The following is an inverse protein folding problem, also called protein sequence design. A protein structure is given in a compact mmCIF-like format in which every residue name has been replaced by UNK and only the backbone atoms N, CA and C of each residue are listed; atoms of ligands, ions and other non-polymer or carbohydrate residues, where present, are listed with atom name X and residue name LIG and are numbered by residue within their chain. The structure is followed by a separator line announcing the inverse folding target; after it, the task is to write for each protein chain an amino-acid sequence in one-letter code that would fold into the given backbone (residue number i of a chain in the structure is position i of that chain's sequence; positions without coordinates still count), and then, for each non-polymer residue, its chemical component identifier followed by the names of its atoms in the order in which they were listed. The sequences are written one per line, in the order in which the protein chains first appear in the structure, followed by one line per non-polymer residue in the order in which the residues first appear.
data_IF_338332078576
#
_entry.id   IF_338332078576
#
_cell.length_a   1.000
_cell.length_b   1.000
_cell.length_c   1.000
_cell.angle_alpha   90.00
_cell.angle_beta   90.00
_cell.angle_gamma   90.00
#
_symmetry.space_group_name_H-M   'P 1'
#
loop_
_entity.id
_entity.type
_entity.pdbx_description
1 polymer ?
#
# COMPACT_ATOMS: atom_id res chain seq x y z
N UNK A 1 -12.27 10.50 -17.33
CA UNK A 1 -10.38 10.22 -16.38
C UNK A 1 -10.82 10.55 -15.10
N UNK A 2 -10.15 11.74 -14.92
CA UNK A 2 -10.36 12.01 -13.34
C UNK A 2 -11.75 11.50 -12.60
N UNK A 3 -12.88 10.99 -12.87
CA UNK A 3 -13.51 10.34 -12.17
C UNK A 3 -13.68 9.21 -11.39
N UNK A 4 -12.85 8.70 -12.20
CA UNK A 4 -12.14 7.34 -11.93
C UNK A 4 -11.42 6.93 -11.04
N UNK A 5 -10.10 8.17 -11.03
CA UNK A 5 -9.56 8.37 -10.21
C UNK A 5 -9.92 8.38 -8.68
N UNK A 6 -11.16 9.73 -9.19
CA UNK A 6 -11.74 9.90 -7.36
C UNK A 6 -12.05 8.84 -6.73
N UNK A 7 -12.88 7.86 -7.36
CA UNK A 7 -13.44 7.04 -6.62
C UNK A 7 -12.70 5.67 -6.32
N UNK A 8 -11.61 5.33 -6.84
CA UNK A 8 -10.47 4.59 -6.67
C UNK A 8 -9.91 5.35 -5.83
N UNK A 9 -9.60 6.39 -5.41
CA UNK A 9 -8.98 7.22 -4.13
C UNK A 9 -9.68 6.66 -2.82
N UNK A 10 -11.01 7.16 -3.06
CA UNK A 10 -11.61 6.76 -2.06
C UNK A 10 -11.63 5.49 -1.45
N UNK A 11 -12.22 4.25 -2.02
CA UNK A 11 -11.84 3.03 -2.03
C UNK A 11 -10.61 2.59 -1.60
N UNK A 12 -9.46 2.87 -2.21
CA UNK A 12 -8.25 2.46 -1.68
C UNK A 12 -7.79 2.95 -0.50
N UNK A 13 -8.04 4.20 0.03
CA UNK A 13 -8.06 5.03 1.25
C UNK A 13 -9.20 4.04 2.48
N UNK A 14 -9.92 3.82 1.56
CA UNK A 14 -11.11 3.10 2.99
C UNK A 14 -10.48 1.53 2.91
N UNK A 15 -10.21 0.44 1.71
CA UNK A 15 -9.25 -0.42 2.12
C UNK A 15 -8.62 -0.43 3.07
N UNK A 16 -7.61 0.83 2.90
CA UNK A 16 -6.17 0.68 4.20
C UNK A 16 -6.63 1.29 5.31
N UNK A 17 -7.95 1.97 5.46
CA UNK A 17 -7.97 2.22 7.09
C UNK A 17 -9.10 0.64 7.52
N UNK A 18 -9.84 0.40 6.50
CA UNK A 18 -10.19 -0.97 6.86
C UNK A 18 -8.88 -2.19 7.21
N UNK A 19 -8.28 -2.08 6.30
CA UNK A 19 -7.19 -3.22 7.24
C UNK A 19 -6.15 -2.84 8.52
N UNK A 20 -6.31 -1.58 8.92
CA UNK A 20 -5.74 -0.63 9.93
C UNK A 20 -7.03 -1.17 11.04
N UNK A 21 -8.23 -0.94 10.80
CA UNK A 21 -9.06 -1.44 11.78
C UNK A 21 -9.05 -2.85 12.22
N UNK A 22 -8.67 -3.65 11.20
CA UNK A 22 -9.19 -4.88 11.29
C UNK A 22 -7.80 -5.21 12.19
N UNK A 23 -6.25 -4.93 12.06
CA UNK A 23 -5.15 -4.94 12.85
C UNK A 23 -5.06 -4.93 14.00
N UNK A 24 -5.69 -3.48 14.56
CA UNK A 24 -6.09 -3.14 15.76
C UNK A 24 -7.06 -3.62 16.55
N UNK A 25 -8.28 -4.09 15.90
CA UNK A 25 -8.83 -5.39 16.62
C UNK A 25 -8.38 -6.48 16.79
N UNK A 26 -7.47 -7.08 15.62
CA UNK A 26 -6.82 -8.45 15.98
C UNK A 26 -5.57 -8.50 17.26
N UNK A 27 -5.61 -7.23 17.26
CA UNK A 27 -4.29 -6.66 18.40
C UNK A 27 -4.88 -6.68 20.02
N UNK A 28 -5.83 -6.09 19.81
CA UNK A 28 -6.89 -5.78 21.05
C UNK A 28 -7.40 -6.94 21.81
N UNK A 29 -7.71 -8.20 20.78
CA UNK A 29 -8.35 -9.62 20.96
C UNK A 29 -6.89 -10.48 21.47
N UNK A 30 -5.67 -10.14 21.44
CA UNK A 30 -4.62 -10.60 21.72
C UNK A 30 -4.04 -11.67 20.76
N UNK A 31 -5.14 -11.87 19.02
CA UNK A 31 -4.28 -12.53 18.47
C UNK A 31 -3.44 -12.06 17.03
N UNK A 32 -3.27 -10.67 17.22
CA UNK A 32 -1.73 -10.04 16.55
C UNK A 32 -0.65 -10.83 17.03
N UNK A 33 -0.24 -11.31 18.27
CA UNK A 33 0.95 -11.82 18.59
C UNK A 33 0.98 -12.98 17.62
N UNK A 34 0.11 -14.06 17.04
CA UNK A 34 0.25 -15.19 16.45
C UNK A 34 1.47 -14.45 15.09
N UNK A 35 0.87 -13.19 14.68
CA UNK A 35 1.96 -12.92 13.71
C UNK A 35 3.36 -12.50 13.70
N UNK A 36 4.42 -13.12 12.79
CA UNK A 36 5.73 -13.23 13.09
C UNK A 36 6.18 -11.57 13.16
N UNK A 37 7.10 -11.64 14.44
CA UNK A 37 7.49 -10.23 14.41
C UNK A 37 8.19 -9.37 13.64
N UNK A 38 8.71 -9.89 12.66
CA UNK A 38 9.77 -9.72 11.37
C UNK A 38 8.52 -8.89 10.46
N UNK A 39 7.38 -9.55 10.57
CA UNK A 39 6.38 -9.16 9.65
C UNK A 39 5.72 -7.90 10.11
N UNK A 40 5.75 -7.68 11.39
CA UNK A 40 4.92 -7.06 12.11
C UNK A 40 5.96 -5.75 11.95
N UNK A 41 7.19 -5.47 11.58
CA UNK A 41 8.30 -4.52 11.60
C UNK A 41 8.18 -3.75 10.20
N UNK A 42 7.90 -5.07 9.31
CA UNK A 42 7.81 -4.74 7.86
C UNK A 42 6.36 -3.51 7.48
N UNK A 43 5.09 -4.16 8.61
CA UNK A 43 4.19 -3.34 8.41
C UNK A 43 4.23 -2.45 9.25
N UNK A 44 4.44 -2.07 10.42
CA UNK A 44 4.76 -0.31 10.68
C UNK A 44 5.41 0.24 9.88
N UNK A 45 6.81 -0.07 9.28
CA UNK A 45 7.34 0.57 7.91
C UNK A 45 7.08 1.12 6.80
N UNK A 46 6.17 -0.09 6.77
CA UNK A 46 5.13 0.12 5.40
C UNK A 46 4.09 1.18 5.35
N UNK A 47 3.53 1.04 6.45
CA UNK A 47 2.40 2.06 7.09
C UNK A 47 2.60 3.63 6.46
N UNK A 48 3.53 4.17 7.24
CA UNK A 48 3.74 5.70 6.84
C UNK A 48 3.93 5.95 5.34
N UNK A 49 4.67 4.98 4.60
CA UNK A 49 4.66 4.91 2.97
C UNK A 49 3.62 4.79 2.50
N UNK A 50 2.62 4.38 2.72
CA UNK A 50 1.44 3.62 1.95
C UNK A 50 0.26 5.59 2.49
N UNK A 51 0.33 5.57 4.04
CA UNK A 51 0.17 7.10 4.04
C UNK A 51 0.20 8.09 3.62
N UNK A 52 1.30 8.30 3.27
CA UNK A 52 2.21 9.28 2.68
C UNK A 52 1.28 9.32 0.80
N UNK A 53 1.25 7.70 0.45
CA UNK A 53 1.05 7.68 -1.05
C UNK A 53 -0.53 8.38 -0.84
N UNK A 54 -1.36 7.84 0.20
CA UNK A 54 -3.24 8.50 0.03
C UNK A 54 -2.85 9.96 -0.23
N UNK A 55 -1.64 10.88 0.55
CA UNK A 55 -1.90 12.19 0.30
C UNK A 55 -1.39 12.45 -0.77
N UNK A 56 -0.46 12.22 -1.59
CA UNK A 56 -0.26 12.09 -2.67
C UNK A 56 -1.29 11.67 -4.17
N UNK A 57 -2.34 10.94 -3.60
CA UNK A 57 -2.91 10.47 -4.39
C UNK A 57 -4.69 11.81 -4.48
N UNK A 58 -4.47 12.56 -3.11
CA UNK A 58 -5.26 13.48 -3.22
C UNK A 58 -4.67 14.29 -3.95
N UNK A 59 -3.70 14.87 -3.41
CA UNK A 59 -2.71 15.84 -4.45
C UNK A 59 -3.14 15.62 -6.07
N UNK A 60 -3.19 14.36 -6.74
CA UNK A 60 -3.28 14.49 -8.10
C UNK A 60 -4.89 14.67 -8.65
N UNK A 61 -5.67 14.38 -7.32
CA UNK A 61 -7.44 13.93 -7.76
C UNK A 61 -7.43 15.43 -7.59
N UNK A 62 -7.40 16.41 -6.97
CA UNK A 62 -7.63 17.73 -6.60
C UNK A 62 -6.82 18.67 -7.16
N UNK A 63 -5.63 18.18 -8.32
CA UNK A 63 -4.44 19.18 -8.57
C UNK A 63 -4.12 20.12 -7.78
N UNK A 64 -3.63 19.90 -6.69
CA UNK A 64 -3.45 20.97 -5.48
C UNK A 64 -1.89 20.47 -5.40
N UNK A 65 -1.20 21.19 -4.95
CA UNK A 65 0.37 20.91 -4.77
C UNK A 65 0.50 21.28 -3.28
N UNK A 66 0.96 19.78 -2.60
CA UNK A 66 1.18 19.55 -0.72
C UNK A 66 2.61 19.87 -0.51
N UNK A 67 3.37 19.38 -1.19
CA UNK A 67 5.34 19.76 -1.08
C UNK A 67 5.47 19.91 -2.07
N UNK A 68 6.68 20.23 -2.19
CA UNK A 68 7.92 20.11 -3.30
C UNK A 68 8.09 19.50 -4.10
N UNK A 69 8.33 19.53 -5.53
CA UNK A 69 8.11 18.35 -6.34
C UNK A 69 8.83 16.88 -6.14
N UNK A 70 11.08 17.31 -5.57
CA UNK A 70 12.01 16.89 -5.53
C UNK A 70 11.02 15.37 -4.52
N UNK A 71 10.37 15.80 -3.20
CA UNK A 71 10.06 15.26 -2.15
C UNK A 71 9.15 14.20 -2.70
N UNK A 72 7.92 14.61 -4.08
CA UNK A 72 7.08 13.37 -4.65
C UNK A 72 7.91 12.33 -5.67
N UNK A 73 8.90 13.80 -6.36
CA UNK A 73 9.85 12.14 -7.29
C UNK A 73 10.74 11.18 -6.27
N UNK A 74 11.35 11.79 -5.43
CA UNK A 74 11.66 10.90 -4.25
C UNK A 74 10.93 9.21 -3.75
N UNK A 75 9.90 10.10 -3.47
CA UNK A 75 8.51 8.87 -3.04
C UNK A 75 7.93 8.55 -3.92
N UNK A 76 8.39 8.70 -5.09
CA UNK A 76 7.94 7.62 -6.30
C UNK A 76 8.33 6.87 -7.05
N UNK A 77 10.11 7.16 -6.74
CA UNK A 77 11.12 5.93 -6.43
C UNK A 77 11.23 5.28 -5.84
N UNK A 78 11.32 5.49 -4.17
CA UNK A 78 10.81 5.03 -2.73
C UNK A 78 9.59 3.93 -3.40
N UNK A 79 8.75 4.32 -3.52
CA UNK A 79 7.46 3.21 -3.74
C UNK A 79 7.29 2.17 -4.90
N UNK A 80 7.81 2.53 -5.83
CA UNK A 80 8.81 1.81 -7.02
C UNK A 80 9.31 0.61 -6.21
N UNK A 81 10.82 1.19 -5.92
CA UNK A 81 11.45 0.32 -5.08
C UNK A 81 11.01 -0.61 -4.20
N UNK A 82 10.10 -0.59 -3.17
CA UNK A 82 9.71 -1.14 -2.55
C UNK A 82 8.86 -2.05 -3.13
N UNK A 83 7.72 -1.62 -4.12
CA UNK A 83 6.77 -2.48 -4.56
C UNK A 83 7.78 -3.67 -5.06
N UNK A 84 9.07 -3.31 -5.70
CA UNK A 84 9.62 -4.21 -6.28
C UNK A 84 10.49 -5.11 -5.26
N UNK A 85 10.60 -4.21 -4.49
CA UNK A 85 11.29 -5.52 -2.96
C UNK A 85 10.60 -6.38 -2.39
N UNK A 86 9.15 -6.01 -2.55
CA UNK A 86 8.08 -6.81 -1.76
C UNK A 86 8.34 -8.30 -1.51
N UNK A 87 8.93 -8.60 -2.87
CA UNK A 87 8.79 -10.42 -3.14
C UNK A 87 9.73 -10.81 -2.15
N UNK A 88 10.61 -10.26 -1.59
CA UNK A 88 11.78 -10.51 -0.92
C UNK A 88 11.74 -10.35 1.00
N UNK A 89 10.12 -9.61 1.18
CA UNK A 89 10.23 -9.30 2.51
C UNK A 89 9.82 -10.72 3.29
N UNK A 90 9.14 -10.23 4.55
CA UNK A 90 9.19 -11.55 5.05
C UNK A 90 7.34 -11.71 5.43
N UNK A 91 6.48 -10.62 4.95
CA UNK A 91 5.36 -10.82 4.80
C UNK A 91 4.65 -11.47 3.49
N UNK A 92 4.95 -11.35 2.09
CA UNK A 92 4.97 -12.28 1.27
C UNK A 92 5.46 -13.66 1.72
N UNK A 93 6.51 -13.65 2.04
CA UNK A 93 6.89 -15.15 2.14
C UNK A 93 5.95 -15.85 3.52
N UNK A 94 5.54 -15.19 4.97
CA UNK A 94 4.92 -15.52 5.75
C UNK A 94 3.40 -16.05 5.18
N UNK A 95 2.79 -15.15 3.85
CA UNK A 95 1.59 -15.69 3.46
C UNK A 95 1.79 -16.61 2.69
N UNK A 96 2.54 -16.68 1.64
CA UNK A 96 3.33 -18.09 0.90
C UNK A 96 3.36 -19.38 2.04
N UNK A 97 3.91 -19.61 2.90
CA UNK A 97 3.39 -20.50 3.67
C UNK A 97 2.19 -21.20 4.45
N UNK A 98 1.34 -20.11 4.69
CA UNK A 98 0.13 -20.47 4.79
C UNK A 98 -1.13 -20.36 4.07
N UNK A 99 -0.81 -20.65 2.74
CA UNK A 99 -1.68 -20.91 1.57
C UNK A 99 -1.17 -21.62 0.27
N UNK A 100 -2.49 -21.98 -0.48
CA UNK A 100 -1.67 -22.65 -1.76
C UNK A 100 -1.40 -22.34 -2.46
N UNK A 101 -0.62 -22.50 -3.41
CA UNK A 101 0.35 -21.29 -4.53
C UNK A 101 -0.85 -20.98 -5.44
N UNK A 102 -1.25 -21.79 -6.06
CA UNK A 102 -2.51 -20.92 -6.63
C UNK A 102 -3.50 -19.51 -5.66
N UNK A 103 -3.42 -19.79 -4.82
CA UNK A 103 -4.37 -18.69 -3.78
C UNK A 103 -3.16 -17.35 -3.63
N UNK A 104 -1.89 -18.55 -3.73
CA UNK A 104 -1.14 -17.06 -3.31
C UNK A 104 -0.68 -16.42 -4.89
N UNK A 105 -0.76 -16.82 -5.77
CA UNK A 105 -0.70 -16.35 -6.86
C UNK A 105 -1.68 -15.59 -7.58
N UNK A 106 -3.21 -15.71 -7.20
CA UNK A 106 -4.11 -15.10 -7.39
C UNK A 106 -4.59 -13.77 -6.72
N UNK A 107 -3.97 -14.37 -5.38
CA UNK A 107 -4.04 -12.71 -4.19
C UNK A 107 -3.21 -11.71 -4.67
N UNK A 108 -1.63 -11.87 -4.86
CA UNK A 108 -0.90 -11.83 -5.64
C UNK A 108 -1.31 -10.28 -6.89
N UNK A 109 -1.94 -11.27 -7.52
CA UNK A 109 -2.06 -10.79 -9.07
C UNK A 109 -3.36 -9.95 -8.63
N UNK A 110 -4.47 -10.13 -8.12
CA UNK A 110 -5.30 -9.09 -7.92
C UNK A 110 -4.78 -7.84 -7.06
N UNK A 111 -3.56 -7.79 -5.86
CA UNK A 111 -3.10 -7.22 -5.52
C UNK A 111 -2.55 -5.70 -6.25
N UNK A 112 -1.62 -6.71 -7.32
CA UNK A 112 -0.91 -5.77 -8.06
C UNK A 112 -1.52 -4.95 -8.97
N UNK A 113 -2.91 -5.95 -9.77
CA UNK A 113 -3.90 -5.17 -10.30
C UNK A 113 -4.78 -3.78 -9.76
N UNK A 114 -4.70 -3.88 -8.66
CA UNK A 114 -5.74 -2.95 -7.57
C UNK A 114 -4.94 -1.93 -7.29
N UNK A 115 -3.13 -2.05 -7.26
CA UNK A 115 -2.26 -0.99 -7.09
C UNK A 115 -1.34 -0.27 -7.90
N UNK A 116 -2.15 -0.37 -9.10
CA UNK A 116 -1.96 0.00 -10.57
C UNK A 116 -2.44 1.33 -10.70
N UNK A 117 -2.99 1.88 -10.77
CA UNK A 117 -4.02 2.94 -10.76
C UNK A 117 -2.98 4.24 -9.54
N UNK A 118 -3.12 3.51 -8.68
CA UNK A 118 -1.99 3.92 -7.06
C UNK A 118 -0.70 5.04 -7.53
N UNK A 119 0.02 3.69 -8.26
CA UNK A 119 1.08 3.89 -8.87
C UNK A 119 1.16 5.20 -9.90
N UNK A 120 0.02 4.92 -10.93
CA UNK A 120 0.07 5.77 -11.90
C UNK A 120 0.08 7.49 -11.40
N UNK A 121 -0.83 7.78 -10.49
CA UNK A 121 -1.30 8.64 -9.92
C UNK A 121 -0.44 9.32 -9.22
N UNK A 122 0.89 8.33 -8.31
CA UNK A 122 1.77 9.09 -7.76
C UNK A 122 2.91 9.33 -8.75
N UNK A 123 3.33 8.81 -9.81
CA UNK A 123 4.39 8.60 -10.74
C UNK A 123 3.74 10.09 -11.48
N UNK A 124 2.32 10.42 -12.12
CA UNK A 124 2.12 11.36 -12.74
C UNK A 124 1.84 12.47 -11.67
N UNK A 125 2.02 12.64 -10.83
CA UNK A 125 1.80 13.78 -9.42
C UNK A 125 3.29 14.31 -8.97
N UNK A 126 3.86 13.57 -9.54
CA UNK A 126 5.37 13.87 -9.14
C UNK A 126 5.95 14.63 -10.50
N UNK A 127 6.10 13.88 -11.27
CA UNK A 127 6.41 15.02 -13.00
C UNK A 127 5.52 15.58 -13.77
#
# INVERSE_FOLDING_TARGET
MMTFFKYYMYLFSAFILLSFAAKITLKLLGKYEETPKSVQIEEYITLPLIMIGCVGMYGYVYSVTLVEREFWQFYAVLVIAHSIGAFWLPKLSWIRSGVSAKSFFVINFVGLSISLPFYIMIFNYAF
#
